data_IF_175814494961
#
_entry.id   IF_175814494961
#
_cell.length_a   1.000
_cell.length_b   1.000
_cell.length_c   1.000
_cell.angle_alpha   90.00
_cell.angle_beta   90.00
_cell.angle_gamma   90.00
#
_symmetry.space_group_name_H-M   'P 1'
#
loop_
_entity.id
_entity.type
_entity.pdbx_description
1 polymer ?
#
# COMPACT_ATOMS: atom_id res chain seq x y z
N UNK A 1 -75.68 17.50 14.15
CA UNK A 1 -74.67 17.43 15.29
C UNK A 1 -74.67 15.50 14.91
N UNK A 2 -73.74 14.71 14.74
CA UNK A 2 -73.41 13.38 15.08
C UNK A 2 -71.94 12.71 13.74
N UNK A 3 -70.68 12.32 14.24
CA UNK A 3 -70.44 11.63 13.62
C UNK A 3 -69.03 11.76 13.65
N UNK A 4 -68.32 12.84 14.30
CA UNK A 4 -66.42 13.29 14.75
C UNK A 4 -66.00 12.01 15.39
N UNK A 5 -66.59 10.51 15.38
CA UNK A 5 -66.39 10.04 16.22
C UNK A 5 -64.81 8.44 15.96
N UNK A 6 -64.82 8.78 14.68
CA UNK A 6 -63.83 7.50 13.87
C UNK A 6 -62.24 7.80 13.50
N UNK A 7 -61.47 8.32 14.13
CA UNK A 7 -60.15 8.91 13.68
C UNK A 7 -59.07 8.36 14.75
N UNK A 8 -59.03 7.28 15.83
CA UNK A 8 -58.39 7.12 17.08
C UNK A 8 -58.47 5.54 16.71
N UNK A 9 -57.72 4.72 16.27
CA UNK A 9 -57.10 3.23 16.49
C UNK A 9 -56.43 3.45 15.27
N UNK A 10 -55.11 2.38 15.83
CA UNK A 10 -53.92 1.81 14.88
C UNK A 10 -52.98 2.30 14.46
N UNK A 11 -52.06 2.71 15.66
CA UNK A 11 -50.40 2.70 15.48
C UNK A 11 -50.24 1.72 16.06
N UNK A 12 -50.08 0.36 16.12
CA UNK A 12 -49.57 -1.28 17.02
C UNK A 12 -48.45 -0.59 16.36
N UNK A 13 -47.39 -0.61 17.05
CA UNK A 13 -45.85 -0.58 16.50
C UNK A 13 -45.68 -1.97 16.34
N UNK A 14 -45.31 -2.07 15.03
CA UNK A 14 -44.71 -3.51 14.55
C UNK A 14 -43.93 -4.56 15.56
N UNK A 15 -44.00 -5.42 16.36
CA UNK A 15 -42.87 -6.28 16.83
C UNK A 15 -41.45 -5.62 16.45
N UNK A 16 -40.11 -5.38 17.05
CA UNK A 16 -39.28 -5.07 16.82
C UNK A 16 -38.60 -6.31 16.26
N UNK A 17 -38.37 -6.56 15.18
CA UNK A 17 -37.33 -7.71 14.49
C UNK A 17 -36.00 -8.05 15.40
N UNK A 18 -36.03 -9.11 16.34
CA UNK A 18 -35.03 -9.09 16.81
C UNK A 18 -34.18 -10.26 16.04
N UNK A 19 -32.81 -9.09 15.29
CA UNK A 19 -32.18 -10.26 14.46
C UNK A 19 -31.52 -11.02 15.56
N UNK A 20 -31.03 -12.50 14.77
CA UNK A 20 -30.32 -13.43 15.69
C UNK A 20 -29.01 -12.87 15.44
N UNK A 21 -28.28 -13.18 17.04
CA UNK A 21 -26.99 -12.75 16.60
C UNK A 21 -26.02 -12.64 14.98
N UNK A 22 -26.34 -14.08 14.79
CA UNK A 22 -25.66 -14.45 13.81
C UNK A 22 -25.69 -13.55 12.27
N UNK A 23 -26.96 -13.01 12.02
CA UNK A 23 -27.59 -12.33 11.05
C UNK A 23 -26.58 -10.77 11.35
N UNK A 24 -26.58 -10.47 12.24
CA UNK A 24 -25.89 -9.11 12.77
C UNK A 24 -24.51 -9.11 12.44
N UNK A 25 -24.09 -10.17 12.82
CA UNK A 25 -22.31 -11.18 12.02
C UNK A 25 -21.99 -10.65 10.95
N UNK A 26 -22.93 -11.28 10.13
CA UNK A 26 -23.00 -11.42 8.65
C UNK A 26 -23.01 -10.51 7.91
N UNK A 27 -23.69 -9.66 8.62
CA UNK A 27 -23.84 -7.92 7.58
C UNK A 27 -23.16 -7.26 8.24
N UNK A 28 -22.25 -7.51 9.55
CA UNK A 28 -21.26 -6.66 9.55
C UNK A 28 -19.63 -7.56 9.05
N UNK A 29 -19.40 -8.98 8.74
CA UNK A 29 -18.51 -9.16 8.19
C UNK A 29 -18.70 -8.91 6.60
N UNK A 30 -19.85 -8.97 5.67
CA UNK A 30 -19.87 -7.99 4.63
C UNK A 30 -19.82 -6.98 4.24
N UNK A 31 -19.58 -5.77 4.99
CA UNK A 31 -19.26 -4.89 5.25
C UNK A 31 -17.66 -4.51 5.94
N UNK A 32 -17.26 -5.61 6.29
CA UNK A 32 -15.83 -5.62 6.97
C UNK A 32 -15.28 -5.78 5.19
N UNK A 33 -15.71 -7.00 4.47
CA UNK A 33 -15.05 -7.58 3.25
C UNK A 33 -14.91 -6.26 2.35
N UNK A 34 -15.84 -5.71 1.89
CA UNK A 34 -15.69 -4.80 1.19
C UNK A 34 -14.67 -3.86 1.31
N UNK A 35 -14.76 -3.08 2.82
CA UNK A 35 -13.89 -2.20 2.94
C UNK A 35 -12.55 -2.57 3.04
N UNK A 36 -12.27 -3.81 3.33
CA UNK A 36 -10.64 -3.93 3.80
C UNK A 36 -10.32 -4.79 2.16
N UNK A 37 -11.35 -5.22 1.86
CA UNK A 37 -10.74 -5.90 -0.02
C UNK A 37 -10.10 -4.76 -0.30
N UNK A 38 -10.38 -3.17 -0.65
CA UNK A 38 -9.81 -2.31 -1.46
C UNK A 38 -8.96 -2.00 -0.69
N UNK A 39 -8.65 -2.09 0.62
CA UNK A 39 -7.41 -1.38 1.32
C UNK A 39 -6.15 -2.81 0.86
N UNK A 40 -6.79 -3.96 1.10
CA UNK A 40 -5.69 -4.37 0.55
C UNK A 40 -4.88 -4.44 -0.35
N UNK A 41 -6.17 -4.38 -1.66
CA UNK A 41 -5.62 -4.19 -3.02
C UNK A 41 -4.26 -3.11 -3.11
N UNK A 42 -4.62 -2.05 -2.71
CA UNK A 42 -3.51 -0.63 -2.39
C UNK A 42 -2.05 -1.11 -1.89
N UNK A 43 -2.41 -1.85 -0.61
CA UNK A 43 -1.34 -2.12 0.21
C UNK A 43 -0.49 -3.51 -0.23
N UNK A 44 -0.91 -4.27 -0.74
CA UNK A 44 -0.23 -5.60 -1.78
C UNK A 44 0.03 -4.77 -3.13
N UNK A 45 -0.30 -3.47 -3.71
CA UNK A 45 0.46 -3.45 -4.75
C UNK A 45 1.66 -3.10 -4.53
N UNK A 46 1.51 -1.94 -3.27
CA UNK A 46 2.94 -1.36 -2.80
C UNK A 46 3.87 -2.22 -2.05
N UNK A 47 3.67 -3.48 -1.03
CA UNK A 47 4.39 -3.95 -0.61
C UNK A 47 4.75 -5.20 -1.77
N UNK A 48 4.61 -5.31 -2.46
CA UNK A 48 5.26 -6.36 -4.25
C UNK A 48 6.18 -5.05 -4.20
N UNK A 49 5.68 -4.00 -4.96
CA UNK A 49 6.78 -3.50 -5.59
C UNK A 49 8.06 -2.93 -4.49
N UNK A 50 7.59 -2.34 -3.44
CA UNK A 50 8.78 -2.34 -2.58
C UNK A 50 9.62 -3.39 -2.15
N UNK A 51 8.71 -4.46 -1.71
CA UNK A 51 9.30 -5.69 -1.30
C UNK A 51 10.84 -6.07 -2.77
N UNK A 52 10.20 -6.17 -3.65
CA UNK A 52 11.26 -5.94 -4.69
C UNK A 52 12.17 -4.86 -4.91
N UNK A 53 11.95 -3.93 -4.79
CA UNK A 53 13.08 -2.52 -4.81
C UNK A 53 14.00 -3.00 -3.89
N UNK A 54 13.60 -3.13 -2.49
CA UNK A 54 14.29 -3.99 -1.17
C UNK A 54 15.42 -4.25 -1.32
N UNK A 55 14.93 -5.51 -1.97
CA UNK A 55 15.30 -6.63 -2.45
C UNK A 55 16.47 -6.51 -2.77
N UNK A 56 16.33 -6.26 -4.37
CA UNK A 56 17.17 -5.93 -5.24
C UNK A 56 18.29 -5.00 -4.82
N UNK A 57 18.15 -4.26 -3.78
CA UNK A 57 19.32 -3.42 -3.46
C UNK A 57 19.73 -4.13 -2.10
N UNK A 58 19.32 -4.86 -1.33
CA UNK A 58 19.78 -5.17 -0.27
C UNK A 58 20.77 -6.65 -0.95
N UNK A 59 20.13 -7.21 -2.09
CA UNK A 59 21.41 -7.97 -2.27
C UNK A 59 22.46 -7.64 -3.20
N UNK A 60 22.32 -6.42 -3.43
CA UNK A 60 23.51 -5.75 -4.02
C UNK A 60 24.42 -5.56 -2.74
N UNK A 61 24.07 -4.59 -1.84
CA UNK A 61 24.68 -4.26 -0.71
C UNK A 61 25.70 -5.44 0.19
N UNK A 62 24.90 -6.87 -0.06
CA UNK A 62 25.25 -8.31 0.61
C UNK A 62 26.37 -8.21 0.11
N UNK A 63 26.54 -8.65 -1.39
CA UNK A 63 27.41 -9.26 -2.63
C UNK A 63 28.49 -7.66 -2.22
N UNK A 64 28.73 -6.43 -1.82
CA UNK A 64 29.43 -5.75 -1.64
C UNK A 64 30.44 -6.07 -0.49
N UNK A 65 29.58 -6.24 0.70
CA UNK A 65 29.69 -6.81 1.71
C UNK A 65 30.68 -7.71 1.77
N UNK A 66 30.40 -9.17 1.29
CA UNK A 66 31.44 -10.19 1.13
C UNK A 66 32.14 -9.90 -0.26
N UNK A 67 32.28 -9.12 -0.97
CA UNK A 67 33.81 -8.88 -1.91
C UNK A 67 34.45 -8.25 -0.75
N UNK A 68 34.36 -7.26 -0.84
CA UNK A 68 35.37 -6.60 0.65
C UNK A 68 35.97 -7.54 1.85
N UNK A 69 35.52 -8.56 1.93
CA UNK A 69 35.60 -9.54 2.95
C UNK A 69 36.66 -10.44 2.32
N UNK A 70 36.94 -10.11 1.31
CA UNK A 70 37.71 -11.25 0.81
C UNK A 70 37.22 -12.52 -0.11
N UNK A 71 36.02 -12.76 -0.17
CA UNK A 71 35.03 -14.13 -0.37
C UNK A 71 34.15 -14.13 -1.25
N UNK A 72 35.02 -13.61 -2.50
CA UNK A 72 34.43 -13.70 -3.99
C UNK A 72 34.38 -15.47 -4.37
N UNK A 73 32.83 -15.34 -4.36
CA UNK A 73 32.21 -16.62 -4.25
C UNK A 73 32.92 -17.42 -5.63
N UNK A 74 33.39 -18.51 -5.55
CA UNK A 74 34.03 -19.53 -6.33
C UNK A 74 33.14 -20.77 -6.78
N UNK A 75 31.77 -20.46 -7.03
CA UNK A 75 30.52 -21.08 -7.10
C UNK A 75 29.93 -20.14 -8.59
N UNK A 76 30.60 -19.04 -9.04
CA UNK A 76 29.81 -18.45 -9.99
C UNK A 76 30.87 -19.07 -11.53
N UNK A 77 30.99 -20.21 -11.72
CA UNK A 77 31.47 -21.13 -12.75
C UNK A 77 30.29 -21.88 -13.07
N UNK A 78 29.35 -21.18 -14.53
CA UNK A 78 29.29 -22.07 -15.41
C UNK A 78 28.27 -21.13 -16.46
N UNK A 79 27.60 -20.16 -16.07
CA UNK A 79 26.36 -19.03 -16.49
C UNK A 79 26.17 -17.97 -16.37
N UNK A 80 26.85 -16.84 -17.12
CA UNK A 80 26.11 -15.22 -16.72
C UNK A 80 27.94 -14.93 -16.31
N UNK A 81 28.92 -14.44 -16.84
CA UNK A 81 29.50 -13.10 -16.93
C UNK A 81 28.96 -11.63 -15.94
N UNK A 82 28.77 -11.91 -14.89
CA UNK A 82 27.95 -11.09 -14.07
C UNK A 82 28.36 -10.12 -13.61
N UNK A 83 27.89 -8.89 -14.50
CA UNK A 83 28.13 -7.15 -14.47
C UNK A 83 28.07 -7.28 -12.98
N UNK A 84 29.14 -6.65 -12.44
CA UNK A 84 29.13 -6.40 -10.68
C UNK A 84 28.71 -5.08 -10.59
N UNK A 85 27.65 -5.10 -10.12
CA UNK A 85 26.55 -4.03 -9.55
C UNK A 85 25.12 -4.38 -10.23
N UNK A 86 23.90 -3.46 -9.93
CA UNK A 86 22.59 -3.52 -10.39
C UNK A 86 22.69 -3.20 -11.84
N UNK A 87 22.25 -4.65 -12.31
CA UNK A 87 22.11 -4.78 -13.67
C UNK A 87 21.09 -3.28 -14.59
N UNK A 88 21.88 -2.87 -15.36
CA UNK A 88 20.43 -2.78 -16.23
C UNK A 88 19.27 -2.94 -16.87
N UNK A 89 19.16 -4.27 -16.88
CA UNK A 89 18.40 -5.39 -16.46
C UNK A 89 17.35 -4.78 -15.10
N UNK A 90 17.89 -4.71 -14.03
CA UNK A 90 17.38 -4.76 -13.03
C UNK A 90 16.48 -3.92 -12.69
N UNK A 91 17.34 -2.43 -12.93
CA UNK A 91 16.67 -0.88 -13.02
C UNK A 91 15.51 -0.85 -13.97
N UNK A 92 15.45 -1.56 -14.94
CA UNK A 92 14.56 -1.57 -15.68
C UNK A 92 13.44 -2.57 -15.46
N UNK A 93 13.54 -3.58 -14.82
CA UNK A 93 12.50 -4.16 -13.75
C UNK A 93 11.80 -3.27 -12.62
N UNK A 94 12.98 -3.06 -12.21
CA UNK A 94 12.11 -1.90 -11.02
C UNK A 94 11.65 -0.69 -11.33
N UNK A 95 11.49 -0.26 -12.07
CA UNK A 95 11.18 0.65 -12.75
C UNK A 95 9.55 0.35 -13.16
N UNK A 96 9.61 -0.89 -14.33
CA UNK A 96 8.63 -1.48 -14.82
C UNK A 96 7.53 -1.28 -13.62
N UNK A 97 8.07 -2.49 -12.45
CA UNK A 97 7.17 -2.78 -10.97
C UNK A 97 6.53 -1.46 -10.73
N UNK A 98 7.47 -0.65 -10.39
CA UNK A 98 6.96 0.64 -9.61
C UNK A 98 5.58 1.43 -10.91
N UNK A 99 5.79 1.10 -11.94
CA UNK A 99 4.68 1.75 -12.82
C UNK A 99 3.93 1.56 -12.91
N UNK A 100 3.86 -0.28 -12.69
CA UNK A 100 2.27 -1.41 -12.57
C UNK A 100 1.62 -0.98 -10.74
N UNK A 101 2.66 -0.25 -9.91
CA UNK A 101 2.29 -0.09 -8.50
C UNK A 101 1.68 0.99 -8.59
N UNK A 102 1.90 2.21 -9.52
CA UNK A 102 1.08 3.71 -9.22
C UNK A 102 0.11 3.72 -9.83
N UNK A 103 -0.56 2.68 -11.35
CA UNK A 103 -1.46 2.16 -11.90
C UNK A 103 -2.33 1.44 -10.99
N UNK A 104 -1.91 0.56 -9.92
CA UNK A 104 -2.79 -0.37 -9.18
C UNK A 104 -3.10 0.36 -8.16
N UNK A 105 -2.82 1.33 -7.47
CA UNK A 105 -3.32 2.62 -6.98
C UNK A 105 -4.19 3.25 -6.94
N UNK A 106 -3.88 4.19 -8.42
CA UNK A 106 -4.64 5.03 -9.37
C UNK A 106 -6.26 4.01 -9.44
N UNK A 107 -6.13 2.57 -9.96
CA UNK A 107 -7.23 2.20 -10.47
C UNK A 107 -8.14 1.67 -8.65
N UNK A 108 -7.33 1.44 -7.64
CA UNK A 108 -8.11 1.25 -6.56
C UNK A 108 -8.52 2.32 -6.01
N UNK A 109 -8.12 3.61 -5.92
CA UNK A 109 -8.49 4.55 -5.63
C UNK A 109 -9.41 5.55 -6.36
N UNK A 110 -9.65 5.19 -7.10
CA UNK A 110 -10.83 5.36 -8.25
C UNK A 110 -12.48 4.50 -7.72
N UNK A 111 -11.61 3.19 -7.85
CA UNK A 111 -12.71 2.58 -6.73
C UNK A 111 -13.62 3.07 -5.26
N UNK A 112 -12.71 3.40 -4.99
CA UNK A 112 -12.64 4.16 -3.24
C UNK A 112 -13.62 5.30 -3.53
N UNK A 113 -13.66 6.14 -4.60
CA UNK A 113 -13.84 7.27 -4.49
C UNK A 113 -15.88 7.30 -4.91
N UNK A 114 -15.68 6.21 -5.97
CA UNK A 114 -17.42 5.56 -6.39
C UNK A 114 -18.05 5.00 -5.17
N UNK A 115 -17.26 4.35 -4.06
CA UNK A 115 -17.72 3.53 -3.29
C UNK A 115 -18.66 4.49 -1.74
N UNK A 116 -17.78 5.89 -1.87
CA UNK A 116 -17.88 6.51 -1.08
C UNK A 116 -18.44 7.85 -1.65
N UNK A 117 -18.97 7.66 -2.99
CA UNK A 117 -19.49 8.69 -3.46
C UNK A 117 -20.66 9.57 -2.78
N UNK A 118 -21.48 9.14 -2.22
CA UNK A 118 -22.43 9.75 -1.39
C UNK A 118 -22.34 10.25 -0.03
N UNK A 119 -21.30 9.80 0.51
CA UNK A 119 -20.53 10.22 1.47
C UNK A 119 -19.33 11.39 1.61
N UNK A 120 -19.11 11.84 0.08
CA UNK A 120 -18.22 13.14 -0.35
C UNK A 120 -19.36 14.04 -0.84
N UNK A 121 -20.86 13.22 -1.18
CA UNK A 121 -21.73 14.28 -1.66
C UNK A 121 -22.43 15.14 -0.03
N UNK A 122 -22.43 14.18 1.02
CA UNK A 122 -23.07 15.07 2.30
C UNK A 122 -22.20 15.61 2.71
N UNK A 123 -20.73 15.30 2.85
CA UNK A 123 -19.51 16.24 3.05
C UNK A 123 -19.49 17.85 2.48
N UNK A 124 -19.37 17.59 0.99
CA UNK A 124 -19.66 19.73 0.60
C UNK A 124 -21.07 19.30 0.34
N UNK A 125 -22.02 19.01 0.59
CA UNK A 125 -23.38 19.49 0.57
C UNK A 125 -23.35 20.01 2.28
N UNK A 126 -22.65 19.99 3.82
CA UNK A 126 -22.51 20.83 4.77
C UNK A 126 -21.32 21.55 4.42
N UNK A 127 -20.88 21.91 3.23
CA UNK A 127 -19.78 22.98 3.48
C UNK A 127 -18.06 22.99 3.71
N UNK A 128 -18.24 21.40 3.20
CA UNK A 128 -16.36 20.75 2.95
C UNK A 128 -15.93 21.24 1.99
N UNK A 129 -14.77 21.99 1.61
CA UNK A 129 -14.29 22.87 0.11
C UNK A 129 -13.76 21.29 -0.52
N UNK A 130 -13.64 21.44 -1.64
CA UNK A 130 -12.94 20.95 -2.37
C UNK A 130 -11.32 20.54 -2.18
N UNK A 131 -10.55 21.34 -1.38
CA UNK A 131 -9.40 20.49 -1.16
C UNK A 131 -9.26 20.14 0.54
N UNK A 132 -10.32 20.05 0.84
CA UNK A 132 -10.75 18.45 2.53
C UNK A 132 -10.85 17.61 1.89
N UNK A 133 -11.50 17.48 1.16
CA UNK A 133 -11.58 15.93 0.42
C UNK A 133 -10.44 15.36 -0.26
N UNK A 134 -9.80 16.54 -0.66
CA UNK A 134 -8.38 15.69 -1.80
C UNK A 134 -7.91 15.44 -0.06
N UNK A 135 -7.60 16.06 0.44
CA UNK A 135 -6.08 16.45 1.94
C UNK A 135 -6.67 14.69 2.56
N UNK A 136 -8.04 14.57 2.78
CA UNK A 136 -8.69 12.90 3.06
C UNK A 136 -8.10 11.89 2.54
N UNK A 137 -8.20 12.31 0.83
CA UNK A 137 -7.52 10.78 0.31
C UNK A 137 -6.42 10.99 0.33
N UNK A 138 -5.50 11.98 0.40
CA UNK A 138 -4.33 11.52 0.34
C UNK A 138 -3.50 11.38 1.36
N UNK A 139 -4.22 11.69 2.54
CA UNK A 139 -3.64 11.41 3.81
C UNK A 139 -3.88 9.75 4.36
N UNK A 140 -5.12 9.35 3.35
CA UNK A 140 -5.74 7.77 4.10
C UNK A 140 -4.66 7.02 2.87
N UNK A 141 -4.38 6.94 1.73
CA UNK A 141 -3.10 7.00 0.60
C UNK A 141 -1.86 6.97 1.33
N UNK A 142 -1.94 8.19 1.75
CA UNK A 142 0.03 8.38 2.40
C UNK A 142 -0.32 7.05 3.63
N UNK A 143 -1.22 6.90 4.43
CA UNK A 143 -0.86 5.96 5.62
C UNK A 143 -1.19 4.26 5.18
N UNK A 144 -1.64 4.32 4.16
CA UNK A 144 -1.78 2.83 3.53
C UNK A 144 -0.50 2.81 2.57
N UNK A 145 0.26 3.79 2.39
CA UNK A 145 1.49 3.34 1.86
C UNK A 145 2.31 3.14 2.63
N UNK A 146 2.73 4.02 3.62
CA UNK A 146 3.50 3.33 4.33
C UNK A 146 3.19 2.27 5.22
N UNK A 147 2.17 2.14 5.46
CA UNK A 147 2.12 0.56 6.21
C UNK A 147 2.52 -0.78 5.12
N UNK A 148 2.18 -0.24 3.96
CA UNK A 148 2.18 -1.17 2.75
C UNK A 148 3.58 -1.00 2.71
N UNK A 149 4.90 -0.38 2.66
CA UNK A 149 5.92 0.12 1.82
C UNK A 149 6.92 -0.63 3.16
N UNK A 150 6.00 -0.78 5.03
CA UNK A 150 6.93 -0.77 6.29
C UNK A 150 7.12 -2.78 5.66
N UNK A 151 5.88 -3.25 5.77
CA UNK A 151 5.69 -4.21 5.53
C UNK A 151 6.67 -4.98 4.39
N UNK A 152 6.41 -4.41 3.23
CA UNK A 152 7.08 -4.47 1.97
C UNK A 152 8.87 -4.22 2.51
N UNK A 153 9.34 -3.97 2.41
CA UNK A 153 10.36 -3.05 2.81
C UNK A 153 11.46 -4.63 3.85
N UNK A 154 10.51 -5.13 4.74
CA UNK A 154 10.59 -6.27 6.04
C UNK A 154 10.65 -7.71 4.83
N UNK A 155 9.93 -7.55 4.23
CA UNK A 155 9.93 -8.90 3.41
C UNK A 155 11.04 -8.73 2.14
N UNK A 156 11.17 -7.96 1.70
CA UNK A 156 12.64 -7.53 0.56
C UNK A 156 13.66 -7.92 1.09
N UNK A 157 13.83 -7.58 2.49
CA UNK A 157 15.02 -7.70 2.85
C UNK A 157 15.28 -9.36 3.70
N UNK A 158 14.13 -9.69 4.12
CA UNK A 158 13.86 -10.94 3.91
C UNK A 158 14.18 -11.86 3.12
N UNK A 159 13.41 -11.33 2.11
CA UNK A 159 13.60 -12.63 1.21
C UNK A 159 15.63 -12.28 0.15
N UNK A 160 15.58 -10.87 0.33
CA UNK A 160 17.09 -11.23 0.10
C UNK A 160 18.46 -12.04 1.36
N UNK A 161 17.75 -11.98 2.54
CA UNK A 161 18.80 -12.96 3.16
C UNK A 161 18.47 -13.95 3.01
N UNK A 162 16.86 -14.77 2.62
CA UNK A 162 16.93 -15.84 2.74
C UNK A 162 17.41 -16.44 1.39
N UNK A 163 18.03 -15.91 0.14
CA UNK A 163 18.75 -15.90 -1.23
C UNK A 163 20.23 -15.86 -0.50
N UNK A 164 20.65 -14.67 0.15
CA UNK A 164 21.88 -14.94 0.25
C UNK A 164 22.33 -15.84 1.34
N UNK A 165 21.74 -16.40 2.23
CA UNK A 165 22.08 -17.56 2.80
C UNK A 165 21.86 -18.89 1.91
N UNK A 166 21.55 -18.72 1.03
CA UNK A 166 21.82 -20.29 0.06
C UNK A 166 22.98 -20.00 -0.53
N UNK A 167 23.10 -19.06 -1.21
CA UNK A 167 24.60 -18.93 -1.79
C UNK A 167 25.99 -18.52 -0.44
N UNK A 168 25.90 -17.72 0.40
CA UNK A 168 27.27 -17.63 1.07
C UNK A 168 26.82 -18.15 2.49
N UNK A 169 25.69 -19.30 2.81
CA UNK A 169 25.60 -19.64 4.25
C UNK A 169 25.83 -19.07 5.50
N UNK A 170 26.02 -19.31 6.41
CA UNK A 170 26.45 -18.15 7.99
C UNK A 170 27.49 -17.58 8.07
N UNK A 171 28.21 -17.16 6.82
CA UNK A 171 28.77 -15.99 6.77
C UNK A 171 28.23 -14.56 6.25
N UNK A 172 26.76 -14.81 5.79
CA UNK A 172 26.20 -13.84 5.85
C UNK A 172 26.05 -13.03 7.17
N UNK A 173 25.71 -13.80 8.34
CA UNK A 173 25.14 -13.18 9.12
C UNK A 173 26.62 -12.55 9.71
N UNK A 174 27.80 -12.99 9.35
CA UNK A 174 28.99 -12.17 10.33
C UNK A 174 28.97 -11.28 9.15
N UNK A 175 28.83 -11.10 8.59
CA UNK A 175 29.45 -9.20 7.47
C UNK A 175 27.78 -8.81 6.93
N UNK A 176 26.70 -9.17 7.61
CA UNK A 176 25.53 -8.58 7.26
C UNK A 176 25.79 -6.77 6.86
N UNK A 177 25.19 -6.08 6.15
CA UNK A 177 25.74 -4.78 6.14
C UNK A 177 24.30 -3.97 6.70
N UNK A 178 24.20 -3.94 8.08
CA UNK A 178 22.57 -3.90 8.95
C UNK A 178 22.83 -2.37 9.23
N UNK A 179 24.53 -2.04 9.38
CA UNK A 179 24.57 -0.40 9.82
C UNK A 179 25.19 0.44 8.29
N UNK A 180 25.25 1.71 8.12
CA UNK A 180 25.99 2.31 7.10
C UNK A 180 27.24 2.29 7.13
N UNK A 181 28.77 1.76 6.48
CA UNK A 181 29.92 1.65 6.73
C UNK A 181 30.32 3.45 6.56
N UNK A 182 31.50 3.86 7.41
CA UNK A 182 32.01 4.50 7.78
C UNK A 182 32.69 5.10 6.45
N UNK A 183 32.45 6.41 5.55
CA UNK A 183 32.79 6.71 4.44
C UNK A 183 34.44 6.48 4.10
N UNK A 184 35.17 6.09 5.42
CA UNK A 184 36.70 6.04 4.77
C UNK A 184 36.70 4.22 4.60
N UNK A 185 35.98 3.45 4.86
CA UNK A 185 35.65 2.02 4.94
C UNK A 185 35.58 1.87 3.81
N UNK A 186 34.54 2.15 3.31
CA UNK A 186 33.19 1.55 2.19
C UNK A 186 32.48 2.63 1.75
N UNK A 187 32.63 3.66 1.07
CA UNK A 187 31.73 4.78 0.47
C UNK A 187 30.56 4.79 -0.30
N UNK A 188 30.40 3.25 -0.37
CA UNK A 188 29.04 2.77 -1.36
C UNK A 188 28.28 2.43 -0.57
N UNK A 189 28.40 1.59 0.59
CA UNK A 189 28.05 0.87 1.43
C UNK A 189 26.84 1.95 1.89
N UNK A 190 25.27 1.81 1.85
CA UNK A 190 24.44 2.72 2.03
C UNK A 190 23.89 1.93 3.34
N UNK A 191 23.73 0.73 4.11
CA UNK A 191 23.21 0.24 4.62
C UNK A 191 21.95 -0.52 4.76
N UNK A 192 21.72 -1.84 5.17
CA UNK A 192 19.96 -1.84 5.17
C UNK A 192 18.91 -0.93 5.89
N UNK A 193 19.48 -0.61 7.03
CA UNK A 193 18.19 0.27 7.64
C UNK A 193 18.47 1.39 6.99
N UNK A 194 18.53 2.47 6.46
CA UNK A 194 18.92 3.17 5.61
C UNK A 194 17.86 2.87 4.43
N UNK A 195 18.22 1.64 3.15
CA UNK A 195 17.40 1.32 2.40
C UNK A 195 15.70 0.61 2.75
N UNK A 196 15.33 0.48 3.75
CA UNK A 196 14.02 0.37 4.90
C UNK A 196 13.54 1.73 5.04
N UNK A 197 14.31 2.49 5.40
CA UNK A 197 13.59 4.06 5.52
C UNK A 197 13.42 4.52 3.95
N UNK A 198 14.65 3.99 3.33
CA UNK A 198 13.91 4.96 1.69
C UNK A 198 12.82 4.29 0.98
N UNK A 199 12.34 2.44 1.38
CA UNK A 199 11.47 2.17 0.88
C UNK A 199 10.44 2.65 1.45
N UNK A 200 10.25 2.83 2.44
CA UNK A 200 9.27 3.46 3.56
C UNK A 200 8.64 4.91 2.74
N UNK A 201 10.07 5.82 2.66
CA UNK A 201 9.25 7.00 2.06
C UNK A 201 9.04 7.10 0.56
N UNK A 202 9.66 6.37 -0.33
CA UNK A 202 9.25 6.05 -1.65
C UNK A 202 7.79 5.32 -1.78
N UNK A 203 7.56 4.78 -1.21
CA UNK A 203 6.45 3.70 -1.19
C UNK A 203 4.97 4.73 -0.56
N UNK A 204 4.97 5.53 0.18
CA UNK A 204 4.10 6.84 0.55
C UNK A 204 4.66 7.63 -0.15
N UNK A 205 5.37 8.25 -0.96
CA UNK A 205 5.52 9.06 -2.15
C UNK A 205 4.60 8.21 -2.98
N UNK A 206 4.82 7.26 -3.41
CA UNK A 206 3.86 6.15 -4.88
C UNK A 206 1.91 6.30 -4.43
N UNK A 207 2.32 5.92 -3.48
CA UNK A 207 0.92 6.26 -2.89
C UNK A 207 -0.40 7.36 -2.98
N UNK A 208 0.65 8.46 -2.74
CA UNK A 208 0.04 9.89 -2.53
C UNK A 208 0.29 10.27 -3.81
N UNK A 209 1.36 9.59 -5.09
CA UNK A 209 1.35 10.04 -6.67
C UNK A 209 0.16 9.22 -7.06
N UNK A 210 -0.03 8.59 -7.03
CA UNK A 210 -0.53 7.43 -7.54
C UNK A 210 -2.37 7.63 -7.29
N UNK A 211 -2.88 8.51 -5.87
CA UNK A 211 -3.78 8.77 -5.83
C UNK A 211 -4.35 10.15 -5.98
N UNK A 212 -3.32 11.25 -6.38
CA UNK A 212 -3.71 12.48 -6.30
C UNK A 212 -3.98 12.62 -7.61
N UNK A 213 -4.35 12.40 -8.93
CA UNK A 213 -4.88 12.48 -9.58
C UNK A 213 -6.40 12.04 -9.38
N UNK A 214 -7.11 10.60 -8.94
CA UNK A 214 -7.94 10.26 -8.23
C UNK A 214 -8.72 11.04 -7.59
N UNK A 215 -8.14 11.56 -6.44
CA UNK A 215 -8.28 12.32 -5.40
C UNK A 215 -8.88 13.41 -5.77
N UNK A 216 -8.15 14.69 -6.90
CA UNK A 216 -8.53 15.79 -7.43
C UNK A 216 -9.99 15.13 -8.42
N UNK A 217 -10.04 14.79 -8.72
CA UNK A 217 -11.43 14.13 -9.57
C UNK A 217 -12.30 13.93 -8.75
N UNK A 218 -12.07 13.20 -7.67
CA UNK A 218 -13.46 13.13 -6.51
C UNK A 218 -13.71 14.51 -6.22
N UNK A 219 -13.21 15.09 -5.71
CA UNK A 219 -13.33 16.63 -5.08
C UNK A 219 -14.09 17.34 -6.04
N UNK A 220 -14.34 17.18 -7.54
CA UNK A 220 -14.68 17.99 -8.43
C UNK A 220 -16.11 17.51 -8.52
N UNK A 221 -16.60 16.42 -7.81
CA UNK A 221 -17.78 15.65 -8.26
C UNK A 221 -18.57 16.59 -7.88
N UNK A 222 -20.07 16.59 -8.74
CA UNK A 222 -20.94 17.87 -8.03
C UNK A 222 -21.68 16.91 -7.30
N UNK A 223 -22.50 17.13 -5.91
CA UNK A 223 -23.45 17.02 -4.90
C UNK A 223 -24.80 16.46 -5.34
N UNK A 224 -24.86 17.37 -5.92
CA UNK A 224 -26.23 16.97 -7.04
C UNK A 224 -26.04 15.57 -7.62
N UNK A 225 -25.72 15.17 -7.98
CA UNK A 225 -25.26 13.98 -8.67
C UNK A 225 -25.44 12.69 -7.84
N UNK A 226 -24.64 12.90 -6.34
CA UNK A 226 -24.47 12.23 -5.36
C UNK A 226 -25.49 12.01 -5.01
N UNK A 227 -26.42 12.57 -4.45
CA UNK A 227 -28.03 12.77 -4.18
C UNK A 227 -28.95 12.18 -4.94
N UNK A 228 -28.31 12.36 -6.34
CA UNK A 228 -29.44 11.39 -7.17
C UNK A 228 -29.44 10.05 -7.76
N UNK A 229 -28.24 9.33 -6.75
CA UNK A 229 -27.89 7.84 -7.11
C UNK A 229 -28.81 7.05 -6.97
N UNK A 230 -30.01 7.37 -6.91
CA UNK A 230 -31.29 6.19 -6.65
C UNK A 230 -31.93 6.80 -7.29
N UNK A 231 -32.21 6.42 -8.63
CA UNK A 231 -33.64 5.48 -9.42
C UNK A 231 -32.71 4.47 -9.50
#
# INVERSE_FOLDING_TARGET
MLGVERLHQHTRIEEQIDLPFLESLRISFQSLKIRFGRSIITTAGITLGIAFLVSVWTNNEIDLALQESGRSSTIANLEETSEQGISTKDIWLIIMSLIVCVVGIANSMLMAVTERFREIGTMKCLGALDGFVVRLFLLESGFQGFAGALIGALLGTLGAVALGLKDYGLDLFFYFPLLPATPEDAPMRIGVLLLILFGCILGMLLAVIGSSFPAWRAAKLPPAEAMRTEV
#
